data_IF_146723791394
#
_entry.id   IF_146723791394
#
_cell.length_a   1.000
_cell.length_b   1.000
_cell.length_c   1.000
_cell.angle_alpha   90.00
_cell.angle_beta   90.00
_cell.angle_gamma   90.00
#
_symmetry.space_group_name_H-M   'P 1'
#
loop_
_entity.id
_entity.type
_entity.pdbx_description
1 polymer ?
#
# COMPACT_ATOMS: atom_id res chain seq x y z
N UNK A 1 -18.32 -23.06 -1.09
CA UNK A 1 -17.08 -21.87 -0.31
C UNK A 1 -15.78 -22.30 -0.73
N UNK A 2 -15.46 -21.46 -1.83
CA UNK A 2 -14.07 -21.48 -2.48
C UNK A 2 -13.34 -20.59 -1.58
N UNK A 3 -12.38 -21.09 -0.82
CA UNK A 3 -11.06 -20.36 -0.42
C UNK A 3 -9.76 -20.67 -1.72
N UNK A 4 -9.50 -19.96 -2.36
CA UNK A 4 -8.75 -19.47 -3.63
C UNK A 4 -7.14 -19.71 -3.03
N UNK A 5 -6.65 -20.78 -3.35
CA UNK A 5 -4.76 -21.12 -3.21
C UNK A 5 -4.51 -21.03 -4.23
N UNK A 6 -3.36 -20.56 -4.76
CA UNK A 6 -2.80 -20.69 -6.06
C UNK A 6 -1.34 -20.96 -5.89
N UNK A 7 -0.93 -22.01 -6.65
CA UNK A 7 0.79 -22.36 -6.24
C UNK A 7 0.64 -23.93 -7.13
N UNK A 8 1.71 -23.76 -8.14
CA UNK A 8 1.90 -24.76 -9.48
C UNK A 8 3.34 -25.66 -9.83
N UNK A 9 3.77 -26.59 -9.87
CA UNK A 9 5.04 -27.36 -10.37
C UNK A 9 4.79 -27.02 -11.82
N UNK A 10 6.03 -27.16 -12.23
CA UNK A 10 6.24 -27.84 -13.61
C UNK A 10 7.32 -28.71 -14.40
N UNK A 11 7.15 -29.64 -14.76
CA UNK A 11 7.85 -30.75 -15.74
C UNK A 11 7.78 -30.18 -16.87
N UNK A 12 8.82 -30.43 -17.31
CA UNK A 12 9.83 -29.74 -18.27
C UNK A 12 9.68 -31.68 -19.75
N UNK A 13 9.15 -31.79 -20.88
CA UNK A 13 9.08 -32.31 -21.91
C UNK A 13 9.63 -31.02 -23.26
N UNK A 14 10.75 -32.11 -23.92
CA UNK A 14 11.41 -31.79 -24.86
C UNK A 14 10.20 -32.08 -25.85
N UNK A 15 10.47 -30.56 -27.13
CA UNK A 15 9.41 -30.85 -28.60
C UNK A 15 11.09 -31.02 -29.57
N UNK A 16 10.54 -31.95 -30.90
CA UNK A 16 10.97 -31.38 -32.23
C UNK A 16 9.60 -31.68 -33.28
N UNK A 17 9.90 -30.37 -34.06
CA UNK A 17 9.76 -30.76 -35.38
C UNK A 17 8.62 -29.94 -36.06
N UNK A 18 8.68 -29.00 -37.12
CA UNK A 18 8.13 -28.48 -37.97
C UNK A 18 6.78 -27.49 -38.19
N UNK A 19 6.69 -26.41 -38.38
CA UNK A 19 5.50 -25.41 -38.79
C UNK A 19 4.96 -25.60 -39.90
N UNK A 20 4.47 -26.73 -40.57
CA UNK A 20 3.84 -27.05 -41.87
C UNK A 20 2.37 -28.06 -41.37
N UNK A 21 2.44 -28.85 -40.31
CA UNK A 21 1.32 -29.49 -39.74
C UNK A 21 0.33 -28.61 -39.21
N UNK A 22 0.50 -27.55 -38.36
CA UNK A 22 -0.30 -26.81 -37.42
C UNK A 22 -1.26 -26.39 -38.18
N UNK A 23 -1.74 -25.74 -38.92
CA UNK A 23 -2.71 -25.05 -39.57
C UNK A 23 -4.06 -25.71 -40.29
N UNK A 24 -3.46 -26.95 -40.32
CA UNK A 24 -4.87 -27.87 -40.46
C UNK A 24 -5.06 -28.39 -39.52
N UNK A 25 -4.50 -28.54 -38.37
CA UNK A 25 -4.84 -29.41 -37.27
C UNK A 25 -5.86 -28.42 -36.41
N UNK A 26 -5.77 -26.75 -36.30
CA UNK A 26 -6.47 -25.81 -35.94
C UNK A 26 -8.16 -25.67 -35.91
N UNK A 27 -8.57 -26.46 -37.34
CA UNK A 27 -9.58 -25.85 -38.46
C UNK A 27 -10.15 -27.44 -37.58
N UNK A 28 -9.83 -28.53 -37.91
CA UNK A 28 -10.22 -29.81 -37.51
C UNK A 28 -10.94 -29.68 -35.40
N UNK A 29 -10.06 -29.56 -35.31
CA UNK A 29 -9.90 -29.10 -33.41
C UNK A 29 -11.11 -28.31 -32.86
N UNK A 30 -11.56 -27.21 -33.48
CA UNK A 30 -12.48 -26.14 -33.47
C UNK A 30 -13.70 -26.95 -33.36
N UNK A 31 -13.98 -27.56 -34.22
CA UNK A 31 -15.16 -28.22 -35.22
C UNK A 31 -15.73 -29.14 -34.25
N UNK A 32 -14.35 -29.99 -33.10
CA UNK A 32 -15.00 -31.15 -32.49
C UNK A 32 -14.76 -30.71 -31.11
N UNK A 33 -14.85 -29.62 -30.50
CA UNK A 33 -14.90 -29.18 -29.50
C UNK A 33 -15.99 -28.39 -29.00
N UNK A 34 -16.68 -28.49 -30.63
CA UNK A 34 -18.36 -27.74 -29.87
C UNK A 34 -19.19 -28.78 -29.55
N UNK A 35 -19.03 -30.03 -29.95
CA UNK A 35 -19.55 -31.39 -29.66
C UNK A 35 -19.49 -31.85 -28.64
N UNK A 36 -18.84 -31.81 -27.52
CA UNK A 36 -18.23 -32.29 -26.52
C UNK A 36 -19.01 -31.13 -24.92
N UNK A 37 -19.08 -29.85 -25.49
CA UNK A 37 -19.38 -29.35 -24.14
C UNK A 37 -21.03 -29.88 -23.69
N UNK A 38 -21.62 -30.37 -24.15
CA UNK A 38 -22.74 -30.90 -23.67
C UNK A 38 -22.64 -31.47 -22.58
N UNK A 39 -21.62 -32.50 -21.60
CA UNK A 39 -21.57 -33.12 -20.34
C UNK A 39 -20.44 -32.54 -19.52
N UNK A 40 -20.82 -31.73 -18.47
CA UNK A 40 -19.91 -31.90 -17.67
C UNK A 40 -21.25 -31.70 -16.03
N UNK A 41 -20.53 -33.03 -15.25
CA UNK A 41 -22.17 -32.80 -14.18
C UNK A 41 -21.91 -31.73 -13.29
N UNK A 42 -23.09 -31.05 -12.91
CA UNK A 42 -22.83 -29.99 -11.79
C UNK A 42 -22.60 -30.44 -10.46
N UNK A 43 -21.10 -29.88 -9.86
CA UNK A 43 -21.17 -30.05 -8.48
C UNK A 43 -21.74 -29.13 -7.61
N UNK A 44 -22.86 -29.54 -7.07
CA UNK A 44 -23.43 -29.12 -5.49
C UNK A 44 -23.70 -27.80 -5.65
N UNK A 45 -24.90 -26.89 -6.28
CA UNK A 45 -25.24 -25.40 -5.87
C UNK A 45 -26.29 -24.98 -5.18
N UNK A 46 -25.83 -25.85 -4.28
CA UNK A 46 -27.19 -25.75 -3.17
C UNK A 46 -26.72 -25.02 -1.43
N UNK A 47 -26.32 -24.28 -1.64
CA UNK A 47 -25.67 -23.10 -0.42
C UNK A 47 -25.89 -21.34 -0.33
N UNK A 48 -25.64 -21.00 -2.14
CA UNK A 48 -25.85 -19.84 -2.23
C UNK A 48 -27.26 -19.14 -2.65
N UNK A 49 -28.40 -19.97 -2.40
CA UNK A 49 -29.70 -19.37 -3.38
C UNK A 49 -30.57 -19.09 -2.70
N UNK A 50 -30.21 -17.87 -1.44
CA UNK A 50 -30.55 -16.69 -1.07
C UNK A 50 -29.63 -15.09 -0.85
N UNK A 51 -29.50 -15.00 -2.22
CA UNK A 51 -28.26 -13.67 -2.16
C UNK A 51 -29.45 -12.13 -2.03
N UNK A 52 -29.37 -11.78 -0.84
CA UNK A 52 -30.17 -10.18 -0.67
C UNK A 52 -29.83 -9.31 -1.41
N UNK A 53 -30.82 -9.25 -2.48
CA UNK A 53 -30.67 -8.42 -3.47
C UNK A 53 -30.20 -6.74 -3.38
N UNK A 54 -30.31 -6.24 -1.63
CA UNK A 54 -29.63 -5.47 -1.08
C UNK A 54 -28.42 -5.57 -1.14
N UNK A 55 -28.23 -6.49 -0.47
CA UNK A 55 -26.41 -6.56 -0.93
C UNK A 55 -25.81 -6.51 -2.06
N UNK A 56 -26.33 -6.99 -3.23
CA UNK A 56 -25.80 -6.78 -4.67
C UNK A 56 -25.76 -5.58 -4.96
N UNK A 57 -26.85 -4.66 -4.98
CA UNK A 57 -26.82 -2.78 -5.02
C UNK A 57 -25.95 -2.43 -3.97
N UNK A 58 -25.44 -2.65 -2.64
CA UNK A 58 -24.57 -2.32 -1.84
C UNK A 58 -23.34 -2.42 -2.88
N UNK A 59 -23.59 -3.92 -3.04
CA UNK A 59 -21.61 -3.91 -3.61
C UNK A 59 -21.70 -3.07 -4.87
N UNK A 60 -22.83 -3.35 -5.58
CA UNK A 60 -22.23 -2.21 -7.15
C UNK A 60 -22.28 -0.85 -6.53
N UNK A 61 -22.68 -0.12 -5.87
CA UNK A 61 -22.71 0.92 -5.34
C UNK A 61 -21.39 1.05 -5.21
N UNK A 62 -20.83 0.61 -3.86
CA UNK A 62 -19.55 0.25 -3.55
C UNK A 62 -18.48 1.01 -4.60
N UNK A 63 -18.59 -0.40 -5.57
CA UNK A 63 -17.56 -0.35 -6.69
C UNK A 63 -17.76 0.44 -7.50
N UNK A 64 -19.31 1.28 -7.67
CA UNK A 64 -19.47 2.12 -8.66
C UNK A 64 -18.55 3.41 -8.18
N UNK A 65 -18.93 3.84 -6.91
CA UNK A 65 -17.87 5.14 -6.52
C UNK A 65 -16.93 5.51 -6.78
N UNK A 66 -15.82 3.94 -6.37
CA UNK A 66 -14.34 3.72 -5.96
C UNK A 66 -14.20 3.90 -7.89
N UNK A 67 -14.99 3.03 -9.03
CA UNK A 67 -14.51 3.81 -10.44
C UNK A 67 -15.02 4.84 -10.63
N UNK A 68 -15.89 5.66 -10.20
CA UNK A 68 -15.76 6.82 -10.58
C UNK A 68 -15.06 7.70 -10.40
N UNK A 69 -14.30 7.54 -9.02
CA UNK A 69 -12.84 8.23 -8.89
C UNK A 69 -11.64 8.21 -9.38
N UNK A 70 -11.44 6.75 -9.39
CA UNK A 70 -10.41 5.78 -10.14
C UNK A 70 -10.20 5.29 -11.45
N UNK A 71 -10.96 5.32 -12.09
CA UNK A 71 -10.93 4.59 -13.73
C UNK A 71 -10.75 5.47 -14.41
N UNK A 72 -10.72 7.16 -14.51
CA UNK A 72 -10.14 7.76 -15.40
C UNK A 72 -8.95 8.49 -14.64
N UNK A 73 -8.18 8.54 -13.44
CA UNK A 73 -7.06 8.82 -12.70
C UNK A 73 -5.86 8.33 -13.92
N UNK A 74 -5.48 9.90 -14.32
CA UNK A 74 -4.14 10.03 -14.76
C UNK A 74 -2.98 8.57 -14.32
N UNK A 75 -2.34 7.98 -15.06
CA UNK A 75 -1.53 6.86 -14.07
C UNK A 75 -0.26 7.79 -13.03
N UNK A 76 0.30 8.86 -13.91
CA UNK A 76 0.92 10.00 -13.14
C UNK A 76 0.76 10.18 -11.66
N UNK A 77 -0.74 10.52 -11.50
CA UNK A 77 -1.80 10.53 -9.69
C UNK A 77 -2.06 9.44 -9.45
N UNK A 78 -2.08 8.43 -9.95
CA UNK A 78 -2.19 7.04 -8.66
C UNK A 78 -0.41 7.54 -7.82
N UNK A 79 -0.65 6.90 -6.37
CA UNK A 79 0.38 7.07 -5.49
C UNK A 79 1.82 5.76 -5.75
N UNK A 80 2.29 6.30 -6.85
CA UNK A 80 3.49 5.97 -7.23
C UNK A 80 4.47 6.82 -6.71
N UNK A 81 5.25 7.26 -5.80
CA UNK A 81 5.87 8.00 -5.03
C UNK A 81 7.53 8.40 -5.96
N UNK A 82 7.75 6.66 -6.72
CA UNK A 82 8.86 6.97 -7.13
C UNK A 82 9.36 5.77 -7.03
N UNK A 83 11.15 5.34 -6.87
CA UNK A 83 11.91 4.22 -6.75
C UNK A 83 12.01 4.67 -5.08
N UNK A 84 11.63 3.41 -4.45
CA UNK A 84 11.79 2.51 -3.39
C UNK A 84 12.40 3.81 -2.25
N UNK A 85 11.04 4.17 -1.81
CA UNK A 85 10.96 5.00 -0.61
C UNK A 85 11.61 6.76 -1.34
N UNK A 86 11.66 7.03 -2.39
CA UNK A 86 11.92 8.69 -3.17
C UNK A 86 10.74 9.71 -3.09
N UNK A 87 10.15 9.97 -2.19
CA UNK A 87 8.93 10.60 -2.00
C UNK A 87 9.68 12.37 -3.17
N UNK A 88 10.34 12.44 -3.92
CA UNK A 88 10.90 13.40 -4.47
C UNK A 88 9.79 13.86 -5.05
N UNK A 89 8.61 12.97 -6.08
CA UNK A 89 7.76 13.55 -6.84
C UNK A 89 7.04 14.14 -6.05
N UNK A 90 6.54 13.77 -4.71
CA UNK A 90 5.94 14.57 -3.97
C UNK A 90 6.36 16.21 -3.46
N UNK A 91 7.70 15.92 -3.03
CA UNK A 91 8.17 17.01 -2.91
C UNK A 91 8.47 18.30 -3.87
N UNK A 92 8.36 17.71 -5.19
CA UNK A 92 8.37 18.56 -6.52
C UNK A 92 7.46 20.06 -6.35
N UNK A 93 6.29 19.29 -5.67
CA UNK A 93 4.79 20.40 -5.47
C UNK A 93 5.02 21.44 -4.32
N UNK A 94 6.11 21.28 -3.78
CA UNK A 94 6.48 22.72 -3.22
C UNK A 94 7.49 23.45 -3.27
N UNK A 95 7.35 24.75 -2.71
CA UNK A 95 8.55 25.48 -2.75
C UNK A 95 9.28 25.38 -1.25
N UNK A 96 10.68 24.80 -1.15
CA UNK A 96 10.75 24.27 0.02
C UNK A 96 12.26 24.35 0.48
N UNK A 97 12.50 24.65 1.81
CA UNK A 97 13.91 25.20 2.33
C UNK A 97 14.51 23.87 2.81
N UNK A 98 15.81 23.16 2.15
CA UNK A 98 16.65 21.96 3.20
C UNK A 98 17.10 22.31 4.29
N UNK A 99 16.53 22.15 5.70
CA UNK A 99 17.33 22.09 6.38
C UNK A 99 18.83 21.32 6.50
N UNK A 100 19.70 21.84 6.69
CA UNK A 100 21.08 20.97 6.41
C UNK A 100 22.07 21.38 7.70
N UNK A 101 22.05 20.12 8.53
CA UNK A 101 22.28 20.09 10.22
C UNK A 101 24.17 20.54 10.14
N UNK A 102 24.30 20.18 8.77
CA UNK A 102 26.45 20.37 8.34
C UNK A 102 26.67 21.18 7.80
N UNK A 103 25.55 22.35 7.49
CA UNK A 103 25.71 23.33 6.99
C UNK A 103 26.01 24.35 8.16
N UNK A 104 27.31 24.62 8.02
CA UNK A 104 28.21 25.88 8.42
C UNK A 104 28.39 27.29 7.60
N UNK A 105 27.85 28.90 7.75
CA UNK A 105 26.53 28.65 8.86
C UNK A 105 25.25 28.07 8.33
N UNK A 106 24.27 27.60 8.76
CA UNK A 106 22.92 27.09 7.97
C UNK A 106 22.74 28.94 8.64
N UNK A 107 21.60 29.43 7.14
CA UNK A 107 20.91 30.79 7.34
C UNK A 107 19.70 31.25 8.29
N UNK A 108 20.12 31.92 9.26
CA UNK A 108 19.45 32.20 10.27
C UNK A 108 17.38 31.98 9.68
N UNK A 109 16.60 31.42 10.67
CA UNK A 109 15.41 31.23 10.34
C UNK A 109 14.75 32.22 10.10
N UNK A 110 15.29 33.73 10.60
CA UNK A 110 14.53 34.88 10.32
C UNK A 110 14.77 35.39 8.69
N UNK A 111 15.72 35.30 8.31
CA UNK A 111 15.99 34.86 6.73
C UNK A 111 14.81 34.04 5.37
N UNK A 112 14.41 33.43 6.43
CA UNK A 112 14.00 32.42 5.42
C UNK A 112 12.55 32.60 5.12
N UNK A 113 11.68 33.36 5.56
CA UNK A 113 10.30 34.04 6.37
C UNK A 113 9.57 33.62 4.46
N UNK A 114 10.28 33.82 3.56
CA UNK A 114 9.57 33.47 2.16
C UNK A 114 9.51 31.92 2.23
N UNK A 115 9.79 30.96 3.04
CA UNK A 115 9.31 29.84 3.02
C UNK A 115 7.99 29.27 4.02
N UNK A 116 7.16 28.68 3.24
CA UNK A 116 6.68 27.69 4.61
C UNK A 116 6.37 26.65 4.64
N UNK A 117 7.42 25.84 3.40
CA UNK A 117 7.73 24.38 3.86
C UNK A 117 9.22 24.69 4.16
N UNK A 118 9.85 23.21 4.99
CA UNK A 118 10.97 23.29 5.54
C UNK A 118 11.34 21.20 5.16
N UNK A 119 12.27 20.87 4.43
CA UNK A 119 12.51 20.01 4.26
C UNK A 119 13.99 19.15 5.42
N UNK A 120 13.78 18.65 5.79
CA UNK A 120 14.19 17.60 6.92
C UNK A 120 14.90 16.18 6.44
N UNK A 121 15.87 16.12 5.63
CA UNK A 121 16.34 14.80 4.99
C UNK A 121 16.76 14.00 5.97
N UNK A 122 16.48 12.81 5.86
CA UNK A 122 17.68 11.84 7.07
C UNK A 122 19.01 12.09 6.88
N UNK A 123 19.37 12.81 7.73
CA UNK A 123 20.99 12.29 8.36
C UNK A 123 21.38 11.22 9.00
N UNK A 124 22.65 10.60 8.45
CA UNK A 124 22.31 9.18 9.26
C UNK A 124 22.92 9.74 10.56
N UNK A 125 21.71 9.91 11.22
CA UNK A 125 21.62 10.61 12.93
C UNK A 125 20.54 10.47 13.94
N UNK A 126 20.26 10.07 15.02
CA UNK A 126 18.90 9.60 15.35
C UNK A 126 18.09 11.01 16.18
N UNK A 127 18.76 11.84 16.09
CA UNK A 127 18.55 13.18 16.20
C UNK A 127 17.49 14.34 15.28
N UNK A 128 17.40 13.76 13.89
CA UNK A 128 17.26 14.96 13.11
C UNK A 128 16.35 16.05 13.52
N UNK A 129 14.94 14.81 13.93
CA UNK A 129 13.86 16.40 14.03
C UNK A 129 13.79 16.34 15.26
N UNK A 130 14.55 16.14 16.51
CA UNK A 130 14.58 17.14 17.98
C UNK A 130 15.46 18.33 17.25
N UNK A 131 16.54 18.06 16.51
CA UNK A 131 17.96 19.17 16.14
C UNK A 131 16.65 20.22 15.59
N UNK A 132 16.12 19.92 14.28
CA UNK A 132 14.65 20.87 13.53
C UNK A 132 13.75 21.26 14.48
N UNK A 133 13.28 20.76 15.87
CA UNK A 133 12.58 21.75 16.94
C UNK A 133 13.39 22.30 17.51
N UNK A 134 14.79 22.39 17.88
CA UNK A 134 15.31 23.16 18.55
C UNK A 134 15.89 24.42 17.80
N UNK A 135 15.84 24.05 16.12
CA UNK A 135 16.42 25.13 15.47
C UNK A 135 14.85 26.38 15.97
N UNK A 136 13.69 26.00 15.87
CA UNK A 136 12.74 26.45 15.65
C UNK A 136 12.63 26.98 16.70
N UNK A 137 12.32 26.16 17.95
CA UNK A 137 12.48 26.85 19.14
C UNK A 137 13.37 28.09 19.54
N UNK A 138 14.52 27.87 19.40
CA UNK A 138 15.39 28.59 19.75
C UNK A 138 15.11 29.94 19.12
N UNK A 139 14.75 30.02 17.23
CA UNK A 139 14.61 31.40 16.80
C UNK A 139 12.88 31.74 17.71
N UNK A 140 11.93 30.88 17.62
CA UNK A 140 10.65 32.02 18.83
C UNK A 140 11.03 32.19 20.17
N UNK A 141 12.27 31.62 20.20
CA UNK A 141 12.85 32.56 22.06
C UNK A 141 13.40 34.12 21.37
N UNK A 142 13.62 34.39 20.86
CA UNK A 142 13.90 35.57 20.60
C UNK A 142 13.25 36.84 20.81
N UNK A 143 13.26 37.92 21.19
CA UNK A 143 11.92 39.10 21.48
C UNK A 143 11.45 39.32 20.67
N UNK A 144 11.81 39.74 19.30
CA UNK A 144 11.47 40.18 17.66
C UNK A 144 11.39 39.09 17.01
N UNK A 145 11.19 37.59 17.46
CA UNK A 145 11.05 36.63 16.38
C UNK A 145 10.30 37.05 15.50
N UNK A 146 10.23 36.91 14.16
CA UNK A 146 9.55 36.80 12.86
C UNK A 146 8.40 35.68 13.01
N UNK A 147 7.57 36.03 12.84
CA UNK A 147 6.16 34.73 12.47
C UNK A 147 6.67 34.06 11.58
N UNK A 148 6.80 32.39 11.74
CA UNK A 148 7.09 31.54 10.77
C UNK A 148 6.15 30.59 10.54
N UNK A 149 5.22 31.03 10.11
CA UNK A 149 4.16 29.64 9.82
C UNK A 149 5.06 28.46 9.03
N UNK A 150 4.85 27.08 9.40
CA UNK A 150 5.43 25.95 8.14
C UNK A 150 4.82 24.65 8.33
N UNK A 151 5.39 23.92 7.58
CA UNK A 151 5.14 22.70 7.14
C UNK A 151 6.60 22.22 7.67
N UNK A 152 6.67 21.39 8.03
CA UNK A 152 7.88 20.54 7.93
C UNK A 152 7.94 18.85 7.60
N UNK A 153 8.43 18.80 5.69
CA UNK A 153 8.70 17.19 5.65
C UNK A 153 10.06 16.54 6.33
N UNK A 154 9.10 15.60 7.29
CA UNK A 154 10.57 14.80 8.20
C UNK A 154 10.73 13.40 7.47
N UNK A 155 12.18 12.68 6.92
CA UNK A 155 12.37 11.72 7.05
C UNK A 155 11.43 11.02 5.82
N UNK A 156 11.10 11.60 4.72
CA UNK A 156 10.47 11.48 4.03
C UNK A 156 11.44 10.15 2.73
N UNK A 157 12.44 9.83 3.09
CA UNK A 157 13.19 8.55 1.96
C UNK A 157 13.59 7.35 2.77
N UNK A 158 12.58 7.30 3.93
CA UNK A 158 12.58 5.86 4.36
C UNK A 158 11.64 5.05 4.22
N UNK A 159 11.87 3.86 4.87
CA UNK A 159 10.36 2.89 5.71
C UNK A 159 10.31 3.10 6.79
N UNK A 160 10.78 4.02 7.68
CA UNK A 160 9.71 4.66 8.87
C UNK A 160 10.49 5.91 8.98
N UNK A 161 9.28 6.60 9.55
CA UNK A 161 9.47 8.08 9.91
C UNK A 161 9.99 8.74 11.09
N UNK A 162 10.04 9.96 11.11
CA UNK A 162 10.21 11.32 11.82
C UNK A 162 10.31 10.82 13.78
N UNK A 163 8.41 10.48 13.72
CA UNK A 163 8.51 9.66 15.31
C UNK A 163 8.53 8.36 15.42
N UNK A 164 9.24 7.67 14.50
CA UNK A 164 9.96 6.28 15.41
C UNK A 164 10.92 6.41 16.19
N UNK A 165 11.03 5.53 17.09
CA UNK A 165 11.90 5.18 17.70
C UNK A 165 12.59 3.92 16.79
N UNK A 166 13.61 4.34 16.48
CA UNK A 166 14.25 3.52 15.78
C UNK A 166 14.71 2.08 15.68
N UNK A 167 13.93 1.35 14.79
CA UNK A 167 13.36 -0.13 14.72
C UNK A 167 14.32 -0.83 14.55
N UNK A 168 15.51 -1.49 15.41
CA UNK A 168 16.40 -1.92 14.83
C UNK A 168 15.96 -3.66 14.37
N UNK A 169 16.01 -3.71 13.19
CA UNK A 169 15.43 -5.16 12.69
C UNK A 169 15.47 -6.44 13.83
N UNK A 170 13.82 -6.21 14.09
CA UNK A 170 13.67 -7.38 14.63
C UNK A 170 13.64 -8.23 16.06
N UNK A 171 14.52 -7.42 16.74
CA UNK A 171 15.26 -7.80 18.05
C UNK A 171 14.04 -6.51 19.00
N UNK A 172 13.30 -8.06 20.39
CA UNK A 172 12.87 -7.86 21.10
C UNK A 172 13.75 -6.94 21.93
N UNK A 173 13.34 -5.35 22.23
CA UNK A 173 13.78 -4.71 23.18
C UNK A 173 15.46 -4.37 23.56
N UNK A 174 16.03 -4.46 23.15
CA UNK A 174 17.67 -4.24 23.97
C UNK A 174 17.31 -3.92 24.85
N UNK A 175 18.34 -4.62 26.14
CA UNK A 175 18.13 -3.59 27.25
C UNK A 175 18.54 -2.10 27.46
N UNK A 176 19.94 -2.20 27.09
CA UNK A 176 20.63 -1.29 26.63
C UNK A 176 19.94 -0.15 25.36
N UNK A 177 19.01 -0.62 25.04
CA UNK A 177 18.13 0.80 24.39
C UNK A 177 17.20 1.91 24.79
N UNK A 178 16.60 1.32 25.64
CA UNK A 178 16.00 2.56 27.07
C UNK A 178 17.01 3.64 27.43
N UNK A 179 18.13 2.89 27.82
CA UNK A 179 19.36 4.38 28.07
C UNK A 179 20.05 5.00 27.09
N UNK A 180 19.97 4.65 25.87
CA UNK A 180 20.36 5.41 24.73
C UNK A 180 19.26 6.51 24.38
N UNK A 181 17.97 5.68 24.32
CA UNK A 181 16.71 6.47 23.76
C UNK A 181 16.54 7.58 24.77
N UNK A 182 16.22 7.34 26.14
CA UNK A 182 16.08 8.41 27.99
C UNK A 182 17.70 9.17 27.56
N UNK A 183 19.09 8.47 26.97
CA UNK A 183 20.18 9.23 26.95
C UNK A 183 19.95 10.78 25.91
N UNK A 184 18.99 10.13 24.84
CA UNK A 184 19.19 11.12 23.74
C UNK A 184 17.56 12.26 24.15
N UNK A 185 16.34 11.43 24.32
CA UNK A 185 15.38 12.15 24.89
C UNK A 185 16.03 13.14 25.97
N UNK A 186 16.97 12.87 26.94
CA UNK A 186 17.22 14.04 27.66
C UNK A 186 17.87 15.47 26.44
N UNK A 187 18.51 15.27 25.04
CA UNK A 187 19.38 16.12 24.55
C UNK A 187 18.32 16.40 23.93
N UNK A 188 16.88 16.61 23.99
CA UNK A 188 15.42 17.34 23.57
C UNK A 188 14.54 18.08 24.40
N UNK A 189 15.25 17.96 26.10
CA UNK A 189 14.87 18.76 27.02
C UNK A 189 15.84 20.06 26.97
N UNK A 190 15.12 21.23 27.61
CA UNK A 190 15.91 22.45 27.73
C UNK A 190 16.18 22.42 29.04
N UNK A 191 16.92 23.35 29.83
CA UNK A 191 17.23 23.54 30.99
C UNK A 191 16.33 23.58 31.88
N UNK A 192 15.43 23.48 31.77
CA UNK A 192 14.44 23.16 32.90
C UNK A 192 13.33 22.22 32.96
N UNK A 193 13.54 21.06 31.95
CA UNK A 193 13.60 19.94 31.77
C UNK A 193 12.19 20.17 30.99
N UNK A 194 12.01 21.11 30.14
CA UNK A 194 10.88 21.06 29.27
C UNK A 194 10.76 20.13 27.87
N UNK A 195 10.14 19.46 27.55
CA UNK A 195 10.04 19.07 26.40
C UNK A 195 10.07 19.53 24.86
N UNK A 196 11.21 20.07 24.56
CA UNK A 196 11.39 20.99 23.10
C UNK A 196 10.29 20.28 21.55
N UNK A 197 10.70 18.99 22.03
CA UNK A 197 9.41 18.21 21.02
C UNK A 197 8.00 19.07 20.96
N UNK A 198 7.95 18.77 22.26
CA UNK A 198 6.41 18.83 22.08
C UNK A 198 6.19 20.56 22.31
N UNK A 199 7.28 21.44 22.77
CA UNK A 199 6.82 23.19 22.86
C UNK A 199 6.97 23.55 21.04
N UNK A 200 7.81 22.77 19.98
CA UNK A 200 7.61 22.60 18.93
C UNK A 200 6.72 22.35 18.13
N UNK A 201 5.98 21.57 18.80
CA UNK A 201 5.15 20.84 18.01
C UNK A 201 3.85 21.53 18.51
N UNK A 202 3.46 21.97 19.91
CA UNK A 202 2.54 23.08 20.01
C UNK A 202 2.49 24.31 19.70
N UNK A 203 3.74 24.59 19.19
CA UNK A 203 3.60 26.56 18.56
C UNK A 203 3.15 26.60 17.70
N UNK A 204 2.06 27.67 17.48
CA UNK A 204 1.36 28.42 16.85
C UNK A 204 1.65 28.14 15.01
N UNK A 205 2.88 28.31 15.14
CA UNK A 205 3.61 28.38 13.64
C UNK A 205 4.01 27.42 13.04
N UNK A 206 3.63 26.22 13.98
CA UNK A 206 3.91 25.00 13.12
C UNK A 206 3.07 24.64 13.08
N UNK A 207 2.90 24.42 11.91
CA UNK A 207 0.99 23.71 11.11
C UNK A 207 0.86 22.59 11.03
N UNK A 208 2.70 21.56 10.66
CA UNK A 208 2.27 20.48 9.97
C UNK A 208 3.88 19.54 10.60
N UNK A 209 3.70 18.36 10.28
CA UNK A 209 5.02 17.41 10.44
C UNK A 209 4.67 15.89 9.54
N UNK A 210 4.97 16.43 8.22
CA UNK A 210 4.89 15.50 7.63
C UNK A 210 5.92 14.66 7.26
N UNK A 211 5.50 12.93 7.53
CA UNK A 211 6.75 12.12 7.06
C UNK A 211 6.01 10.76 6.66
N UNK A 212 6.41 9.84 6.97
CA UNK A 212 6.15 8.09 6.33
C UNK A 212 6.00 7.50 7.62
N UNK A 213 5.65 6.00 7.54
CA UNK A 213 4.98 5.26 8.43
C UNK A 213 5.88 5.29 9.47
N UNK A 214 5.53 4.32 10.69
CA UNK A 214 6.46 3.77 11.87
C UNK A 214 6.34 5.12 12.70
N UNK A 215 5.89 5.63 13.60
CA UNK A 215 5.53 6.91 14.91
C UNK A 215 5.30 5.88 16.11
N UNK A 216 5.92 6.31 16.57
CA UNK A 216 5.91 5.16 18.19
C UNK A 216 5.07 6.16 19.16
N UNK A 217 5.47 7.70 18.60
CA UNK A 217 4.22 8.65 19.68
C UNK A 217 3.65 9.56 18.47
N UNK A 218 2.50 9.49 19.00
CA UNK A 218 1.21 10.26 18.45
C UNK A 218 1.37 11.95 18.69
N UNK A 219 1.41 12.82 17.68
CA UNK A 219 0.94 14.35 18.03
C UNK A 219 -0.16 14.65 16.69
N UNK A 220 -0.89 15.44 17.77
CA UNK A 220 -2.16 16.04 16.48
C UNK A 220 -1.41 16.53 15.00
N UNK A 221 -0.76 17.17 15.66
CA UNK A 221 0.31 17.98 13.90
C UNK A 221 1.19 17.06 13.03
N UNK A 222 1.29 15.64 13.64
CA UNK A 222 2.03 14.88 13.11
C UNK A 222 1.34 14.11 11.89
N UNK A 223 1.89 13.92 10.84
CA UNK A 223 0.63 13.16 9.71
C UNK A 223 1.65 12.37 8.59
N UNK A 224 1.00 11.10 8.92
CA UNK A 224 2.09 10.50 7.73
C UNK A 224 1.17 10.73 6.70
N UNK A 225 2.16 11.02 5.31
CA UNK A 225 1.70 10.61 4.40
C UNK A 225 1.30 8.97 3.60
N UNK A 226 0.56 8.61 2.32
CA UNK A 226 0.27 7.33 2.35
C UNK A 226 1.74 6.69 1.69
N UNK A 227 1.75 5.61 1.89
CA UNK A 227 3.37 5.20 1.05
C UNK A 227 3.20 4.32 -0.20
N UNK A 228 1.58 3.95 -0.86
CA UNK A 228 0.98 4.44 -2.03
C UNK A 228 1.53 2.75 -2.64
N UNK A 229 2.40 3.12 -4.39
CA UNK A 229 2.59 1.87 -4.80
C UNK A 229 4.21 1.31 -4.74
N UNK A 230 4.37 -0.05 -5.06
CA UNK A 230 5.97 0.08 -4.83
C UNK A 230 7.10 0.36 -5.71
N UNK A 231 6.04 0.58 -7.16
CA UNK A 231 6.85 0.69 -8.37
C UNK A 231 6.03 1.19 -9.71
N UNK A 232 6.47 1.88 -10.50
CA UNK A 232 5.66 2.47 -11.93
C UNK A 232 5.46 1.73 -12.30
N UNK A 233 5.91 0.24 -12.38
CA UNK A 233 5.43 -0.98 -13.41
C UNK A 233 4.06 -1.67 -13.05
N UNK A 234 4.06 -1.44 -11.61
CA UNK A 234 2.56 -1.85 -10.94
C UNK A 234 1.77 -0.51 -11.11
N UNK A 235 1.91 0.76 -10.88
CA UNK A 235 1.08 1.80 -11.19
C UNK A 235 0.37 1.65 -12.51
N UNK A 236 1.29 1.03 -13.77
CA UNK A 236 0.97 0.86 -15.08
C UNK A 236 -0.15 -0.02 -15.28
N UNK A 237 0.33 -1.36 -14.65
CA UNK A 237 -0.57 -2.35 -14.71
C UNK A 237 -1.92 -1.95 -14.08
N UNK A 238 -1.66 -1.27 -12.85
CA UNK A 238 -3.49 -0.84 -12.21
C UNK A 238 -4.37 -0.13 -12.65
N UNK A 239 -3.69 1.10 -13.24
CA UNK A 239 -4.17 1.85 -14.11
C UNK A 239 -4.89 1.29 -15.41
N UNK A 240 -4.11 0.23 -16.11
CA UNK A 240 -5.08 -0.78 -17.18
C UNK A 240 -6.41 -1.07 -17.25
N UNK A 241 -5.76 -2.24 -15.69
CA UNK A 241 -6.75 -2.46 -14.78
C UNK A 241 -8.42 -2.25 -14.28
N UNK A 242 -7.59 -0.82 -13.87
CA UNK A 242 -8.80 0.18 -13.61
C UNK A 242 -9.91 0.62 -14.85
N UNK A 243 -9.23 1.12 -15.77
CA UNK A 243 -9.51 1.32 -17.36
C UNK A 243 -10.49 -0.05 -17.83
N UNK A 244 -10.20 -1.13 -17.72
CA UNK A 244 -10.88 -2.22 -17.87
C UNK A 244 -11.87 -2.91 -17.12
N UNK A 245 -11.90 -2.19 -15.89
CA UNK A 245 -12.84 -2.60 -14.65
C UNK A 245 -14.24 -2.52 -14.77
N UNK A 246 -15.01 -3.34 -14.55
CA UNK A 246 -16.62 -2.79 -14.50
C UNK A 246 -17.24 -3.31 -13.14
N UNK A 247 -17.61 -2.45 -12.40
CA UNK A 247 -18.17 -1.84 -11.26
C UNK A 247 -19.20 -3.25 -10.66
N UNK A 248 -19.88 -4.15 -11.48
CA UNK A 248 -20.74 -5.36 -11.28
C UNK A 248 -20.04 -6.31 -11.22
N UNK A 249 -18.60 -6.33 -11.69
CA UNK A 249 -17.89 -7.53 -11.54
C UNK A 249 -18.31 -8.29 -10.10
N UNK A 250 -18.45 -9.83 -10.32
CA UNK A 250 -18.99 -10.30 -8.64
C UNK A 250 -17.50 -10.99 -8.31
N UNK A 251 -17.70 -10.87 -6.85
CA UNK A 251 -16.53 -11.26 -6.29
C UNK A 251 -16.89 -12.21 -5.30
N UNK A 252 -16.58 -13.44 -6.23
CA UNK A 252 -17.32 -15.09 -5.04
C UNK A 252 -15.82 -15.54 -4.53
N UNK A 253 -14.97 -15.04 -4.34
CA UNK A 253 -13.47 -14.97 -3.30
C UNK A 253 -13.95 -14.15 -1.95
N UNK A 254 -14.60 -15.24 -0.58
CA UNK A 254 -14.11 -14.20 0.90
C UNK A 254 -13.33 -13.71 0.94
N UNK A 255 -12.26 -14.37 1.60
CA UNK A 255 -10.83 -14.09 1.98
C UNK A 255 -9.78 -14.45 0.86
N UNK A 256 -9.21 -13.70 0.10
CA UNK A 256 -7.83 -14.31 -0.29
C UNK A 256 -6.47 -13.65 0.57
N UNK A 257 -6.06 -14.86 0.77
CA UNK A 257 -4.31 -14.77 1.36
C UNK A 257 -3.14 -14.90 0.63
N UNK A 258 -2.15 -14.02 0.27
CA UNK A 258 -1.23 -14.22 -0.14
C UNK A 258 0.06 -14.56 0.76
N UNK A 259 0.29 -15.73 0.72
CA UNK A 259 1.52 -16.35 1.49
C UNK A 259 2.72 -16.32 0.86
N UNK A 260 3.84 -15.40 1.70
CA UNK A 260 4.88 -15.11 0.92
C UNK A 260 5.70 -15.48 2.63
N UNK A 261 6.92 -16.29 2.80
CA UNK A 261 7.75 -17.00 3.31
C UNK A 261 8.42 -15.47 3.76
N UNK A 262 8.21 -14.57 4.56
CA UNK A 262 8.95 -13.57 5.05
C UNK A 262 8.62 -14.04 6.45
N UNK A 263 9.95 -13.73 7.55
CA UNK A 263 9.85 -13.97 8.96
C UNK A 263 9.30 -13.29 9.64
N UNK A 264 8.55 -11.71 8.95
CA UNK A 264 7.71 -11.21 9.89
C UNK A 264 6.15 -11.48 9.48
N UNK A 265 6.12 -12.02 8.14
CA UNK A 265 5.06 -12.99 7.94
C UNK A 265 4.50 -14.45 8.36
N UNK A 266 5.32 -14.91 8.83
CA UNK A 266 4.98 -16.24 9.01
C UNK A 266 4.94 -16.41 10.45
N UNK A 267 4.83 -15.48 11.73
CA UNK A 267 4.38 -15.75 13.16
C UNK A 267 3.05 -15.31 13.09
N UNK A 268 2.92 -14.33 12.57
CA UNK A 268 1.51 -13.51 12.67
C UNK A 268 0.29 -14.90 11.74
N UNK A 269 1.00 -15.30 10.64
CA UNK A 269 -0.14 -16.02 10.50
C UNK A 269 0.19 -17.62 10.12
N UNK A 270 1.00 -17.89 11.08
CA UNK A 270 0.78 -19.55 11.39
C UNK A 270 0.28 -20.11 12.06
N UNK A 271 -0.70 -19.59 13.01
CA UNK A 271 -2.10 -19.83 13.86
C UNK A 271 -3.15 -19.97 12.93
N UNK A 272 -3.56 -18.81 11.60
CA UNK A 272 -4.16 -18.90 10.50
C UNK A 272 -4.08 -19.72 9.72
N UNK A 273 -2.68 -20.56 9.45
CA UNK A 273 -2.36 -21.30 8.50
C UNK A 273 -2.44 -22.52 9.25
N UNK A 274 -2.53 -23.28 10.27
CA UNK A 274 -3.05 -24.15 11.13
C UNK A 274 -4.48 -24.67 11.34
N UNK A 275 -5.35 -23.30 11.15
CA UNK A 275 -6.97 -23.39 11.28
C UNK A 275 -7.46 -23.16 10.07
N UNK A 276 -6.59 -22.70 9.47
CA UNK A 276 -7.25 -22.54 8.31
C UNK A 276 -6.99 -23.52 7.44
N UNK A 277 -6.13 -25.15 7.53
CA UNK A 277 -5.56 -25.81 6.74
C UNK A 277 -5.08 -25.82 4.98
N UNK A 278 -4.05 -24.08 4.86
CA UNK A 278 -3.85 -24.57 4.10
C UNK A 278 -2.78 -25.47 3.68
N UNK A 279 -2.49 -26.16 2.23
CA UNK A 279 -1.75 -26.94 2.43
C UNK A 279 -0.58 -27.02 2.26
N UNK A 280 0.19 -27.58 2.50
CA UNK A 280 2.01 -27.29 2.56
C UNK A 280 2.34 -26.93 1.33
N UNK A 281 1.91 -27.78 0.35
CA UNK A 281 2.31 -27.09 -1.39
C UNK A 281 1.67 -25.70 -1.57
N UNK A 282 2.17 -24.83 -1.06
CA UNK A 282 1.74 -23.24 -1.37
C UNK A 282 2.82 -22.52 -0.75
N UNK A 283 4.27 -22.91 -0.14
CA UNK A 283 5.54 -22.98 0.11
C UNK A 283 6.24 -22.90 -0.70
N UNK A 284 6.23 -21.40 -1.84
CA UNK A 284 7.14 -21.18 -2.40
C UNK A 284 8.64 -20.78 -1.94
N UNK A 285 9.67 -20.73 -1.83
CA UNK A 285 11.26 -19.93 -1.67
C UNK A 285 11.14 -19.17 -2.90
N UNK A 286 11.49 -18.23 -2.69
CA UNK A 286 11.99 -17.05 -3.25
C UNK A 286 13.99 -16.99 -3.67
N UNK A 287 13.95 -17.03 -4.84
CA UNK A 287 15.23 -17.22 -5.08
C UNK A 287 15.46 -15.58 -5.52
N UNK A 288 16.60 -14.65 -4.98
CA UNK A 288 16.82 -13.05 -5.77
C UNK A 288 17.18 -12.94 -6.58
N UNK A 289 17.90 -14.35 -7.24
CA UNK A 289 19.03 -14.40 -8.53
C UNK A 289 18.35 -14.68 -10.32
N UNK A 290 16.79 -14.41 -10.02
CA UNK A 290 16.33 -15.26 -11.32
C UNK A 290 15.33 -14.14 -11.83
N UNK A 291 15.62 -12.53 -12.06
CA UNK A 291 14.56 -11.59 -12.66
C UNK A 291 15.61 -11.37 -14.02
N UNK A 292 15.95 -11.32 -15.32
CA UNK A 292 16.34 -10.48 -16.11
C UNK A 292 15.41 -9.15 -16.80
N UNK A 293 16.09 -7.75 -16.35
CA UNK A 293 15.72 -6.96 -16.28
C UNK A 293 15.59 -6.17 -17.85
N UNK A 294 15.92 -6.79 -18.83
CA UNK A 294 15.67 -6.91 -20.11
C UNK A 294 14.48 -6.79 -21.27
N UNK A 295 13.61 -7.41 -20.76
CA UNK A 295 12.24 -7.43 -21.24
C UNK A 295 11.34 -6.52 -21.13
N UNK A 296 11.75 -5.44 -20.65
CA UNK A 296 10.28 -4.32 -20.72
C UNK A 296 11.11 -2.76 -21.62
N UNK A 297 9.98 -2.75 -22.45
CA UNK A 297 10.01 -1.77 -23.16
C UNK A 297 9.80 -1.48 -24.07
N UNK A 298 8.69 -1.08 -25.13
CA UNK A 298 7.97 -0.14 -25.64
C UNK A 298 6.50 0.63 -25.61
N UNK A 299 6.56 1.82 -26.71
CA UNK A 299 5.29 2.34 -26.26
C UNK A 299 4.17 1.83 -27.33
N UNK A 300 3.37 1.95 -27.00
CA UNK A 300 1.77 1.45 -27.85
C UNK A 300 0.41 1.47 -28.06
N UNK A 301 0.31 2.00 -29.24
CA UNK A 301 -1.13 3.30 -29.50
C UNK A 301 -2.15 1.90 -29.21
N UNK A 302 -3.35 2.67 -29.65
CA UNK A 302 -4.91 2.24 -29.36
C UNK A 302 -5.10 0.53 -29.71
N UNK A 303 -4.31 0.20 -30.93
CA UNK A 303 -4.42 -1.11 -31.95
C UNK A 303 -3.76 -2.13 -31.14
N UNK A 304 -2.70 -1.62 -29.92
CA UNK A 304 -2.22 -2.79 -29.45
C UNK A 304 -3.13 -3.40 -27.92
N UNK A 305 -4.22 -2.46 -27.71
CA UNK A 305 -4.67 -2.88 -26.25
C UNK A 305 -5.96 -3.68 -27.05
N UNK A 306 -6.26 -3.81 -27.67
CA UNK A 306 -7.48 -4.93 -28.27
C UNK A 306 -6.33 -6.26 -28.40
N UNK A 307 -5.39 -5.71 -29.67
CA UNK A 307 -4.74 -7.71 -29.44
C UNK A 307 -3.89 -8.00 -28.05
N UNK A 308 -3.20 -6.84 -27.25
CA UNK A 308 -2.58 -7.81 -25.75
C UNK A 308 -4.03 -8.38 -25.25
N UNK A 309 -5.27 -7.38 -25.00
CA UNK A 309 -6.47 -8.71 -24.63
C UNK A 309 -7.08 -9.87 -24.96
N UNK A 310 -6.86 -9.80 -26.52
CA UNK A 310 -7.09 -10.77 -26.72
C UNK A 310 -5.76 -11.73 -27.21
N UNK A 311 -4.68 -11.23 -27.33
CA UNK A 311 -3.47 -12.40 -26.95
C UNK A 311 -3.62 -13.23 -25.31
N UNK A 312 -4.05 -12.66 -24.95
CA UNK A 312 -4.01 -12.73 -22.81
C UNK A 312 -5.17 -13.96 -23.28
N UNK A 313 -6.08 -13.64 -23.73
CA UNK A 313 -7.46 -14.51 -24.16
C UNK A 313 -7.36 -15.84 -24.81
N UNK A 314 -6.44 -15.47 -25.85
CA UNK A 314 -6.10 -17.17 -26.55
C UNK A 314 -4.97 -17.62 -25.89
N UNK A 315 -3.58 -16.86 -25.05
CA UNK A 315 -2.61 -17.31 -23.91
C UNK A 315 -3.55 -18.82 -23.46
N UNK A 316 -4.14 -17.83 -22.15
CA UNK A 316 -5.41 -18.22 -21.06
C UNK A 316 -5.89 -19.43 -21.65
N UNK A 317 -7.30 -19.24 -22.03
CA UNK A 317 -8.37 -19.60 -22.93
C UNK A 317 -8.03 -20.79 -23.79
N UNK A 318 -7.22 -20.91 -24.74
CA UNK A 318 -6.82 -21.79 -25.50
C UNK A 318 -5.53 -22.24 -25.64
N UNK A 319 -4.66 -21.64 -25.41
CA UNK A 319 -3.32 -22.44 -25.52
C UNK A 319 -3.12 -22.36 -23.51
N UNK A 320 -3.83 -22.22 -22.54
CA UNK A 320 -3.69 -22.69 -21.13
C UNK A 320 -1.76 -22.34 -20.77
N UNK A 321 -1.56 -20.97 -21.48
CA UNK A 321 -0.18 -20.46 -21.12
C UNK A 321 -0.60 -19.73 -20.02
N UNK A 322 0.48 -20.27 -18.78
CA UNK A 322 -0.01 -18.98 -17.10
C UNK A 322 0.05 -18.08 -17.31
N UNK A 323 -0.54 -16.96 -16.56
CA UNK A 323 -0.58 -15.61 -16.13
C UNK A 323 1.10 -15.23 -16.06
N UNK A 324 1.27 -14.16 -16.02
CA UNK A 324 2.58 -13.53 -15.46
C UNK A 324 1.97 -13.98 -13.85
N UNK A 325 2.65 -14.05 -12.98
CA UNK A 325 2.92 -14.34 -11.70
C UNK A 325 2.39 -12.62 -10.93
N UNK A 326 2.29 -11.34 -11.96
CA UNK A 326 1.80 -10.16 -11.31
C UNK A 326 0.39 -10.46 -11.58
N UNK A 327 0.16 -10.37 -12.99
CA UNK A 327 -1.61 -10.31 -13.63
C UNK A 327 -2.20 -11.70 -12.38
N UNK A 328 -1.73 -12.57 -11.96
CA UNK A 328 -2.42 -13.80 -11.71
C UNK A 328 -2.80 -13.18 -10.20
N UNK A 329 -1.72 -12.25 -9.35
CA UNK A 329 -1.73 -11.20 -8.00
C UNK A 329 -3.47 -10.76 -8.19
N UNK A 330 -2.91 -9.93 -9.11
CA UNK A 330 -3.98 -8.29 -9.41
C UNK A 330 -5.28 -9.44 -9.59
N UNK A 331 -5.41 -9.98 -10.58
CA UNK A 331 -6.89 -11.12 -10.77
C UNK A 331 -7.27 -11.53 -9.96
N UNK A 332 -6.69 -12.17 -9.07
CA UNK A 332 -6.91 -12.94 -7.50
C UNK A 332 -7.36 -11.39 -7.05
N UNK A 333 -6.76 -11.00 -6.36
CA UNK A 333 -7.32 -10.18 -5.34
C UNK A 333 -8.32 -9.10 -5.80
N UNK A 334 -8.51 -8.84 -7.53
CA UNK A 334 -9.85 -8.02 -8.12
C UNK A 334 -11.17 -9.12 -7.63
N UNK A 335 -10.73 -10.11 -7.39
CA UNK A 335 -12.03 -11.26 -7.40
C UNK A 335 -12.52 -11.86 -6.02
N UNK A 336 -11.60 -11.19 -5.17
CA UNK A 336 -12.00 -11.47 -3.44
C UNK A 336 -12.07 -10.02 -2.85
N UNK A 337 -13.53 -10.37 -1.92
CA UNK A 337 -13.76 -9.56 -0.78
C UNK A 337 -12.61 -8.84 0.27
N UNK A 338 -12.15 -9.52 0.44
CA UNK A 338 -11.28 -9.20 1.21
C UNK A 338 -9.90 -9.94 0.84
N UNK A 339 -8.87 -8.89 1.92
CA UNK A 339 -7.23 -9.79 1.64
C UNK A 339 -6.68 -9.28 2.65
N UNK A 340 -5.92 -10.61 3.90
CA UNK A 340 -5.35 -10.19 4.59
C UNK A 340 -3.86 -8.79 4.41
N UNK A 341 -3.74 -8.22 5.50
CA UNK A 341 -2.16 -7.45 5.26
C UNK A 341 -1.69 -7.45 6.87
N UNK A 342 -1.23 -8.81 6.74
CA UNK A 342 0.03 -8.25 8.10
C UNK A 342 0.73 -7.54 7.89
N UNK A 343 1.19 -7.03 9.21
CA UNK A 343 1.94 -5.42 9.08
C UNK A 343 3.40 -6.12 8.46
N UNK A 344 4.12 -5.39 7.63
CA UNK A 344 5.57 -5.39 7.25
C UNK A 344 6.49 -4.66 8.08
N UNK A 345 7.86 -3.87 7.17
CA UNK A 345 8.32 -3.03 8.14
C UNK A 345 7.09 -1.91 8.85
N UNK A 346 6.39 -1.22 8.25
CA UNK A 346 4.80 -0.92 9.16
C UNK A 346 3.33 -1.62 8.82
N UNK A 347 2.68 -0.96 9.20
CA UNK A 347 1.20 -0.92 8.43
C UNK A 347 0.70 -0.63 7.66
N UNK A 348 1.58 0.60 7.31
CA UNK A 348 1.30 1.16 5.77
C UNK A 348 1.69 0.58 4.82
N UNK A 349 1.66 -0.72 4.17
CA UNK A 349 2.27 -1.76 3.44
C UNK A 349 2.07 -1.16 1.61
N UNK A 350 2.61 -1.06 0.82
CA UNK A 350 2.02 -1.12 -0.58
C UNK A 350 1.10 -1.89 -1.24
N UNK A 351 0.47 -3.15 -0.54
CA UNK A 351 -0.49 -4.14 -0.70
C UNK A 351 -1.48 -3.35 -0.09
N UNK A 352 -1.80 -2.49 0.71
CA UNK A 352 -3.14 -1.78 1.16
C UNK A 352 -3.38 -1.11 0.07
N UNK A 353 -2.70 -0.25 -0.30
CA UNK A 353 -2.91 0.33 -1.70
C UNK A 353 -3.54 -0.30 -3.11
N UNK A 354 -2.80 -1.50 -3.34
CA UNK A 354 -2.94 -2.38 -4.61
C UNK A 354 -4.00 -3.06 -4.16
N UNK A 355 -5.11 -3.19 -3.37
CA UNK A 355 -6.07 -3.96 -2.63
C UNK A 355 -7.16 -2.83 -2.97
N UNK A 356 -6.94 -1.91 -2.18
CA UNK A 356 -8.06 -0.51 -2.38
C UNK A 356 -8.11 -0.08 -4.30
N UNK A 357 -7.45 -0.07 -4.56
CA UNK A 357 -7.03 0.38 -6.17
C UNK A 357 -8.27 -0.75 -7.10
N UNK A 358 -7.56 -2.02 -6.68
CA UNK A 358 -8.29 -3.31 -7.35
C UNK A 358 -10.12 -3.15 -6.49
N UNK A 359 -10.33 -2.80 -5.27
CA UNK A 359 -11.22 -2.59 -4.48
C UNK A 359 -11.51 -3.91 -3.42
N UNK A 360 -10.64 -4.29 -3.29
CA UNK A 360 -10.34 -5.59 -2.27
C UNK A 360 -10.24 -4.90 -0.65
N UNK A 361 -10.56 -5.58 -0.09
CA UNK A 361 -10.78 -4.91 1.64
C UNK A 361 -9.43 -5.11 2.30
N UNK A 362 -8.38 -4.52 2.34
CA UNK A 362 -7.26 -4.82 3.57
C UNK A 362 -7.81 -5.29 5.04
N UNK A 363 -7.75 -6.51 5.41
CA UNK A 363 -7.80 -6.59 6.92
C UNK A 363 -6.35 -6.41 7.55
N UNK A 364 -6.56 -5.53 7.97
CA UNK A 364 -5.42 -4.93 8.72
C UNK A 364 -5.42 -5.30 10.67
N UNK A 365 -4.64 -6.29 11.37
CA UNK A 365 -4.27 -6.93 12.16
C UNK A 365 -3.45 -5.22 13.21
N UNK A 366 -4.52 -5.30 14.50
CA UNK A 366 -4.29 -4.04 15.56
C UNK A 366 -3.26 -4.18 16.59
N UNK A 367 -3.49 -5.56 16.67
CA UNK A 367 -2.91 -6.25 18.44
C UNK A 367 -1.34 -5.08 18.01
N UNK A 368 -1.04 -4.78 19.37
CA UNK A 368 0.27 -4.17 19.92
C UNK A 368 0.59 -2.79 19.00
N UNK A 369 -0.21 -2.64 18.31
CA UNK A 369 -0.56 -1.02 17.26
C UNK A 369 -1.32 -0.02 18.20
N UNK A 370 -2.46 -0.39 18.64
CA UNK A 370 -3.42 0.50 19.43
C UNK A 370 -2.90 1.70 20.34
N UNK A 371 -2.03 2.86 20.16
CA UNK A 371 -1.49 3.51 20.74
C UNK A 371 -0.94 4.89 20.14
N UNK A 372 -1.15 4.63 18.82
CA UNK A 372 -0.63 5.41 17.52
C UNK A 372 -1.70 5.97 16.59
N UNK A 373 -1.84 6.92 16.13
CA UNK A 373 -2.95 7.54 15.31
C UNK A 373 -2.72 7.00 13.53
N UNK A 374 -1.96 6.33 13.05
CA UNK A 374 -1.12 5.56 12.45
C UNK A 374 -2.58 5.12 11.46
N UNK A 375 -3.75 4.47 11.77
CA UNK A 375 -4.48 4.74 10.95
C UNK A 375 -5.65 5.51 10.30
N UNK A 376 -4.96 6.95 10.51
CA UNK A 376 -5.12 8.21 9.99
C UNK A 376 -5.06 8.25 8.16
N UNK A 377 -3.97 7.29 7.85
CA UNK A 377 -3.62 7.38 6.80
C UNK A 377 -4.80 6.21 5.89
N UNK A 378 -5.50 5.85 6.51
CA UNK A 378 -6.76 4.98 6.14
C UNK A 378 -7.59 5.14 6.71
N UNK A 379 -8.14 6.19 7.55
CA UNK A 379 -9.12 7.25 7.70
C UNK A 379 -9.73 7.46 6.67
N UNK A 380 -10.95 7.25 6.80
CA UNK A 380 -12.48 7.46 5.78
C UNK A 380 -11.83 6.67 4.05
N UNK A 381 -11.21 5.63 4.38
CA UNK A 381 -10.22 4.74 3.66
C UNK A 381 -11.73 3.08 3.74
N UNK A 382 -11.95 1.76 2.92
CA UNK A 382 -12.08 0.90 3.56
C UNK A 382 -11.44 0.09 3.80
N UNK A 383 -10.88 -0.17 5.19
CA UNK A 383 -10.45 -1.11 5.75
C UNK A 383 -10.52 -1.60 6.86
N UNK A 384 -10.61 -3.13 6.86
CA UNK A 384 -11.09 -3.62 8.21
C UNK A 384 -9.64 -3.70 9.02
N UNK A 385 -10.31 -3.00 10.23
CA UNK A 385 -9.28 -3.62 11.35
C UNK A 385 -10.07 -4.67 11.92
N UNK A 386 -8.94 -5.53 12.44
CA UNK A 386 -8.91 -6.57 13.43
C UNK A 386 -8.50 -6.33 14.73
N UNK A 387 -8.66 -6.29 15.95
CA UNK A 387 -7.83 -6.79 17.00
C UNK A 387 -6.62 -8.04 16.61
N UNK A 388 -6.97 -9.16 16.17
CA UNK A 388 -5.94 -10.10 16.05
C UNK A 388 -6.38 -11.10 14.68
N UNK A 389 -5.85 -11.83 14.32
CA UNK A 389 -5.88 -12.45 13.22
C UNK A 389 -6.77 -14.01 13.59
N UNK A 390 -6.90 -14.09 14.94
CA UNK A 390 -7.46 -15.42 15.63
C UNK A 390 -8.76 -15.13 15.60
N UNK A 391 -9.46 -14.02 15.89
CA UNK A 391 -10.92 -13.43 15.92
C UNK A 391 -11.05 -13.33 14.21
N UNK A 392 -10.57 -13.62 13.84
CA UNK A 392 -10.81 -13.67 11.57
C UNK A 392 -12.15 -14.75 12.12
N UNK A 393 -13.06 -14.77 11.17
CA UNK A 393 -14.30 -15.82 11.16
C UNK A 393 -14.68 -14.75 9.96
N UNK A 394 -15.89 -16.26 9.43
CA UNK A 394 -16.20 -16.07 8.17
C UNK A 394 -17.80 -15.13 8.97
N UNK A 395 -18.33 -15.44 9.67
CA UNK A 395 -19.51 -14.38 10.51
C UNK A 395 -18.72 -12.48 10.38
N UNK A 396 -17.42 -12.93 11.51
CA UNK A 396 -17.09 -11.10 11.21
C UNK A 396 -16.64 -11.14 9.87
N UNK A 397 -15.75 -11.12 8.98
CA UNK A 397 -15.64 -11.21 7.61
C UNK A 397 -16.88 -10.91 6.74
N UNK A 398 -18.22 -11.24 6.87
CA UNK A 398 -19.52 -10.87 6.70
C UNK A 398 -20.39 -9.88 7.12
N UNK A 399 -19.96 -9.95 8.50
CA UNK A 399 -20.95 -8.37 9.30
C UNK A 399 -19.95 -7.20 8.77
N UNK A 400 -18.46 -7.13 8.91
CA UNK A 400 -17.56 -6.52 8.50
C UNK A 400 -17.66 -5.73 6.93
N UNK A 401 -18.49 -6.76 6.12
CA UNK A 401 -18.82 -6.07 4.52
C UNK A 401 -19.64 -5.36 4.54
N UNK A 402 -20.58 -5.73 5.20
CA UNK A 402 -22.00 -5.21 5.59
C UNK A 402 -21.76 -3.77 6.26
N UNK A 403 -20.89 -4.13 6.84
CA UNK A 403 -20.59 -2.84 7.97
C UNK A 403 -19.90 -1.67 6.48
N UNK A 404 -19.07 -2.01 5.80
CA UNK A 404 -17.83 -1.14 4.74
C UNK A 404 -19.09 -0.95 3.42
N UNK A 405 -19.95 -1.84 3.06
CA UNK A 405 -20.11 -1.82 2.23
C UNK A 405 -21.51 -0.30 2.66
N UNK A 406 -22.08 -0.19 3.55
CA UNK A 406 -22.58 1.17 4.29
C UNK A 406 -21.74 2.22 4.79
N UNK A 407 -20.55 1.82 4.22
CA UNK A 407 -19.61 3.52 4.85
C UNK A 407 -19.69 4.61 3.34
N UNK A 408 -19.59 5.61 4.17
CA UNK A 408 -18.91 6.29 2.89
C UNK A 408 -17.38 6.59 2.84
N UNK A 409 -16.28 6.99 1.94
CA UNK A 409 -15.36 6.92 1.40
C UNK A 409 -14.55 8.02 0.46
N UNK A 410 -13.36 7.86 0.90
CA UNK A 410 -12.88 9.05 0.15
C UNK A 410 -11.83 8.77 -1.01
N UNK A 411 -12.09 7.97 -2.19
CA UNK A 411 -11.16 7.73 -2.78
C UNK A 411 -9.89 8.37 -3.32
N UNK A 412 -10.49 9.52 -3.00
CA UNK A 412 -9.47 10.58 -3.64
C UNK A 412 -7.94 10.33 -2.67
N UNK A 413 -8.38 9.93 -2.00
CA UNK A 413 -7.18 9.55 -0.79
C UNK A 413 -5.99 8.51 -1.84
N UNK A 414 -6.30 7.42 -2.56
CA UNK A 414 -5.63 7.15 -3.37
C UNK A 414 -5.01 7.73 -4.55
N UNK A 415 -4.77 9.38 -4.65
CA UNK A 415 -4.26 10.32 -5.31
C UNK A 415 -3.09 10.98 -5.20
N UNK A 416 -2.24 11.40 -5.95
CA UNK A 416 -1.31 11.91 -5.34
C UNK A 416 -1.49 12.89 -5.02
N UNK A 417 -2.80 13.91 -5.73
CA UNK A 417 -3.20 15.46 -5.58
C UNK A 417 -3.94 15.38 -4.26
N UNK A 418 -4.31 14.75 -4.08
CA UNK A 418 -5.17 14.61 -2.46
C UNK A 418 -4.31 14.79 -1.41
N UNK A 419 -2.84 14.23 -1.50
CA UNK A 419 -1.79 14.27 -0.53
C UNK A 419 -1.16 15.78 -0.50
N UNK A 420 -1.16 16.27 -1.80
CA UNK A 420 -0.82 17.49 -2.35
C UNK A 420 -1.97 18.62 -1.56
N UNK A 421 -2.99 18.59 -2.05
CA UNK A 421 -3.52 19.66 -1.54
C UNK A 421 -3.86 19.53 0.17
N UNK A 422 -3.81 18.22 1.20
CA UNK A 422 -3.82 18.07 2.25
C UNK A 422 -2.39 18.64 2.59
N UNK A 423 -1.58 18.88 2.19
CA UNK A 423 -0.59 19.91 2.76
C UNK A 423 -0.43 20.72 2.31
N UNK A 424 -0.78 21.32 1.60
CA UNK A 424 -0.94 22.70 1.01
C UNK A 424 -1.85 23.80 2.19
N UNK A 425 -3.18 22.70 2.39
CA UNK A 425 -4.31 23.52 2.94
C UNK A 425 -3.74 23.84 4.99
N UNK A 426 -2.53 23.36 5.10
CA UNK A 426 -1.64 23.84 6.75
C UNK A 426 -1.44 25.35 6.48
N UNK A 427 -0.84 25.71 5.39
CA UNK A 427 -0.12 27.10 5.24
C UNK A 427 -1.19 27.88 4.35
N UNK A 428 -1.82 27.84 3.14
CA UNK A 428 -2.91 28.41 2.69
C UNK A 428 -3.92 28.87 3.49
#
# INVERSE_FOLDING_TARGET
>A
MTLLLVGEQQRWLPVPGSQRALRVWISLCAALVLIQLSQVPSLSQNYWTRRDDNMNDMELQFHTQRLQVLQNVEESNLLDWGAYHDFHQYLDHFDFYVLNKTADPSPPLHQLTNYSYFHLPDEKGADGLCWAAKLFYKHYQQPNATALPHVLFAYLNRDWGAFSVKWLAGVYLHPDYTERLAKKQKECYDQNGNNILDLYLNHPNTKAVITTQAHDVSYEKGHSIALGLEASVRANLISRLLQQQQPHQPRPVLLYINYREWEFRTAPLQPLHERLQVPNSYQRQWDPHNVDPATFLRPLTRLHQIHQSILEFVRHKILRIPLSQETQYFHNISHAKFMLSPVGWGMDCYRNYEMLYMGTIPVIETRNHTHNRWFRVFDDLPVAFIDHYDNLTNEWLEAEYRRILQGSYRWEKLTKQYWVNFTKAFVE
#
